data_IF_916226490922
#
_entry.id   IF_916226490922
#
_cell.length_a   1.000
_cell.length_b   1.000
_cell.length_c   1.000
_cell.angle_alpha   90.00
_cell.angle_beta   90.00
_cell.angle_gamma   90.00
#
_symmetry.space_group_name_H-M   'P 1'
#
loop_
_entity.id
_entity.type
_entity.pdbx_description
1 polymer ?
#
# COMPACT_ATOMS: atom_id res chain seq x y z
N UNK A 1 -29.38 -7.82 -17.17
CA UNK A 1 -29.30 -7.46 -15.62
C UNK A 1 -27.83 -8.19 -15.70
N UNK A 2 -27.03 -7.90 -15.71
CA UNK A 2 -25.34 -8.52 -16.09
C UNK A 2 -25.17 -9.02 -14.08
N UNK A 3 -25.40 -10.48 -14.02
CA UNK A 3 -24.95 -10.89 -13.04
C UNK A 3 -23.72 -11.52 -13.36
N UNK A 4 -22.58 -10.39 -13.38
CA UNK A 4 -21.08 -11.17 -13.24
C UNK A 4 -20.85 -12.14 -12.37
N UNK A 5 -20.31 -12.54 -12.01
CA UNK A 5 -19.84 -13.79 -11.62
C UNK A 5 -19.31 -13.67 -9.76
N UNK A 6 -19.67 -13.78 -9.07
CA UNK A 6 -18.77 -13.36 -7.76
C UNK A 6 -17.76 -14.67 -7.64
N UNK A 7 -16.92 -14.18 -8.41
CA UNK A 7 -15.63 -14.70 -8.22
C UNK A 7 -15.34 -14.11 -6.52
N UNK A 8 -14.81 -14.50 -5.67
CA UNK A 8 -14.80 -14.51 -3.77
C UNK A 8 -13.41 -13.42 -3.63
N UNK A 9 -13.25 -12.87 -4.92
CA UNK A 9 -11.86 -11.83 -4.47
C UNK A 9 -12.41 -10.94 -3.71
N UNK A 10 -12.66 -10.56 -2.53
CA UNK A 10 -12.91 -9.31 -1.44
C UNK A 10 -12.10 -7.78 -2.33
N UNK A 11 -13.13 -7.01 -2.54
CA UNK A 11 -12.45 -5.74 -3.29
C UNK A 11 -11.37 -5.19 -2.11
N UNK A 12 -10.57 -4.72 -3.00
CA UNK A 12 -9.62 -3.51 -1.42
C UNK A 12 -10.24 -2.37 -0.77
N UNK A 13 -11.69 -2.46 -1.45
CA UNK A 13 -11.94 -1.18 -0.75
C UNK A 13 -13.21 -2.01 0.50
N UNK A 14 -13.11 -3.11 0.07
CA UNK A 14 -14.28 -4.12 1.00
C UNK A 14 -13.46 -4.44 1.96
N UNK A 15 -11.96 -4.79 1.67
CA UNK A 15 -11.22 -5.24 2.60
C UNK A 15 -10.70 -3.68 3.82
N UNK A 16 -10.41 -2.53 2.99
CA UNK A 16 -10.04 -1.79 3.64
C UNK A 16 -11.32 -1.16 4.82
N UNK A 17 -12.85 -1.29 4.22
CA UNK A 17 -14.01 -1.23 5.14
C UNK A 17 -13.98 -1.85 5.94
N UNK A 18 -13.40 -3.27 5.98
CA UNK A 18 -14.13 -4.43 7.07
C UNK A 18 -12.82 -3.97 8.22
N UNK A 19 -11.56 -3.53 7.41
CA UNK A 19 -10.21 -3.37 8.75
C UNK A 19 -10.81 -1.74 9.35
N UNK A 20 -11.35 -0.80 9.20
CA UNK A 20 -11.94 -0.23 9.12
C UNK A 20 -13.23 -0.06 10.43
N UNK A 21 -13.97 -1.15 10.06
CA UNK A 21 -14.76 -1.43 11.25
C UNK A 21 -14.61 -2.16 12.51
N UNK A 22 -13.47 -3.08 12.11
CA UNK A 22 -12.92 -3.81 13.36
C UNK A 22 -11.86 -2.77 14.02
N UNK A 23 -11.18 -1.51 13.37
CA UNK A 23 -10.85 -1.06 14.58
C UNK A 23 -11.65 0.06 14.93
N UNK A 24 -12.85 0.79 14.57
CA UNK A 24 -13.58 1.09 14.95
C UNK A 24 -14.57 0.37 16.39
N UNK A 25 -14.44 -0.81 16.37
CA UNK A 25 -15.19 -1.11 17.21
C UNK A 25 -13.90 -2.05 18.48
N UNK A 26 -12.99 -2.26 18.24
CA UNK A 26 -11.71 -2.39 19.29
C UNK A 26 -11.85 -0.55 19.72
N UNK A 27 -11.86 0.34 19.45
CA UNK A 27 -11.34 1.61 19.86
C UNK A 27 -12.85 2.19 20.85
N UNK A 28 -14.14 1.69 20.46
CA UNK A 28 -14.70 1.58 21.33
C UNK A 28 -15.10 0.77 22.31
N UNK A 29 -14.21 -0.15 22.50
CA UNK A 29 -14.25 -1.18 23.36
C UNK A 29 -15.50 -2.23 23.77
N UNK A 30 -16.32 -2.11 22.67
CA UNK A 30 -17.14 -3.08 22.56
C UNK A 30 -16.97 -4.47 21.80
N UNK A 31 -15.78 -4.65 21.67
CA UNK A 31 -15.22 -6.43 22.05
C UNK A 31 -15.08 -7.15 22.82
N UNK A 32 -15.17 -7.98 23.10
CA UNK A 32 -15.18 -8.89 23.96
C UNK A 32 -13.56 -9.28 23.68
N UNK A 33 -12.91 -9.81 24.48
CA UNK A 33 -11.48 -10.34 25.12
C UNK A 33 -11.52 -11.33 24.03
N UNK A 34 -12.73 -12.77 24.03
CA UNK A 34 -12.39 -14.04 23.32
C UNK A 34 -12.48 -13.48 21.51
N UNK A 35 -13.43 -12.42 21.19
CA UNK A 35 -13.82 -11.83 19.42
C UNK A 35 -12.23 -10.94 19.35
N UNK A 36 -11.50 -10.16 20.21
CA UNK A 36 -10.90 -9.52 19.99
C UNK A 36 -9.56 -10.04 19.22
N UNK A 37 -8.94 -11.48 19.76
CA UNK A 37 -8.08 -11.87 18.98
C UNK A 37 -8.41 -12.42 17.61
N UNK A 38 -9.73 -12.86 17.17
CA UNK A 38 -10.42 -13.16 16.30
C UNK A 38 -10.69 -11.80 14.96
N UNK A 39 -10.69 -10.74 15.57
CA UNK A 39 -11.18 -9.80 14.86
C UNK A 39 -9.47 -8.98 14.74
N UNK A 40 -8.62 -9.35 15.20
CA UNK A 40 -7.24 -8.71 15.00
C UNK A 40 -6.46 -9.62 13.92
N UNK A 41 -6.64 -10.81 13.91
CA UNK A 41 -6.60 -11.76 12.92
C UNK A 41 -7.16 -11.53 11.36
N UNK A 42 -8.13 -11.32 11.28
CA UNK A 42 -9.27 -11.08 10.76
C UNK A 42 -8.67 -9.60 9.53
N UNK A 43 -8.19 -8.64 10.59
CA UNK A 43 -7.63 -7.33 10.02
C UNK A 43 -6.39 -7.43 9.52
N UNK A 44 -5.76 -8.17 10.16
CA UNK A 44 -4.26 -8.73 9.79
C UNK A 44 -4.30 -9.61 8.22
N UNK A 45 -5.34 -10.58 8.10
CA UNK A 45 -5.88 -11.12 6.90
C UNK A 45 -5.42 -10.32 5.33
N UNK A 46 -6.53 -9.85 5.96
CA UNK A 46 -7.05 -8.57 5.34
C UNK A 46 -6.31 -7.23 4.37
N UNK A 47 -5.45 -6.86 5.58
CA UNK A 47 -4.26 -6.23 5.51
C UNK A 47 -3.02 -6.59 4.57
N UNK A 48 -3.21 -8.08 4.85
CA UNK A 48 -1.75 -8.81 3.82
C UNK A 48 -2.55 -9.20 1.77
N UNK A 49 -4.15 -8.72 1.91
CA UNK A 49 -4.50 -9.03 1.15
C UNK A 49 -4.41 -7.66 0.08
N UNK A 50 -5.07 -6.69 1.24
CA UNK A 50 -4.19 -5.37 0.61
C UNK A 50 -3.16 -4.83 0.14
N UNK A 51 -2.10 -5.18 0.53
CA UNK A 51 -0.63 -5.14 0.69
C UNK A 51 -0.69 -6.13 -1.26
N UNK A 52 -0.79 -7.43 -1.07
CA UNK A 52 -0.38 -8.20 -2.61
C UNK A 52 -1.11 -7.45 -3.34
N UNK A 53 -2.16 -6.70 -3.83
CA UNK A 53 -2.80 -5.99 -4.52
C UNK A 53 -2.23 -4.51 -4.53
N UNK A 54 -1.46 -3.66 -4.15
CA UNK A 54 -0.51 -2.67 -4.20
C UNK A 54 0.19 -3.20 -5.02
N UNK A 55 1.37 -4.66 -4.24
CA UNK A 55 1.93 -4.85 -4.79
C UNK A 55 1.96 -5.22 -6.36
N UNK A 56 1.30 -6.16 -7.01
CA UNK A 56 0.15 -6.66 -7.85
C UNK A 56 0.46 -5.27 -9.16
N UNK A 57 -0.46 -4.16 -8.54
CA UNK A 57 -0.47 -2.90 -9.27
C UNK A 57 0.42 -2.23 -9.38
N UNK A 58 1.79 -2.27 -8.49
CA UNK A 58 2.87 -1.56 -9.00
C UNK A 58 3.87 -1.89 -9.87
N UNK A 59 3.72 -3.63 -9.83
CA UNK A 59 4.58 -4.60 -10.95
C UNK A 59 3.84 -3.95 -12.47
N UNK A 60 2.78 -4.12 -12.34
CA UNK A 60 2.07 -3.43 -13.34
C UNK A 60 2.29 -2.52 -14.75
N UNK A 61 2.49 -1.41 -13.45
CA UNK A 61 2.75 0.13 -13.83
C UNK A 61 4.55 -0.09 -14.16
N UNK A 62 5.15 -0.68 -13.40
CA UNK A 62 6.85 -0.84 -13.83
C UNK A 62 6.95 -1.40 -15.15
N UNK A 63 6.24 -2.46 -15.77
CA UNK A 63 6.15 -3.21 -16.97
C UNK A 63 5.85 -2.04 -17.98
N UNK A 64 4.46 -1.44 -17.56
CA UNK A 64 4.27 -0.52 -18.39
C UNK A 64 5.28 0.58 -19.16
N UNK A 65 5.57 1.18 -18.19
CA UNK A 65 6.60 1.73 -17.97
C UNK A 65 8.14 1.41 -18.97
N UNK A 66 8.70 0.64 -18.64
CA UNK A 66 9.94 -0.35 -19.12
C UNK A 66 9.49 -0.59 -20.54
N UNK A 67 8.54 -1.25 -20.68
CA UNK A 67 8.30 -1.38 -22.37
C UNK A 67 7.70 0.02 -23.34
N UNK A 68 7.62 1.00 -22.15
CA UNK A 68 7.56 2.51 -22.79
C UNK A 68 9.46 2.89 -23.41
N UNK A 69 10.25 2.67 -22.31
CA UNK A 69 11.56 3.29 -22.40
C UNK A 69 12.38 2.20 -23.25
N UNK A 70 12.07 1.37 -23.85
CA UNK A 70 12.13 -0.24 -24.69
C UNK A 70 12.26 0.05 -26.00
N UNK A 71 12.03 1.54 -25.94
CA UNK A 71 11.79 2.59 -27.68
C UNK A 71 12.94 3.13 -27.20
N UNK A 72 14.43 2.90 -28.03
CA UNK A 72 15.64 3.45 -28.24
C UNK A 72 15.37 4.87 -28.95
N UNK A 73 15.22 5.62 -28.47
CA UNK A 73 15.46 7.26 -28.56
C UNK A 73 16.77 7.72 -27.51
N UNK A 74 17.73 8.14 -28.24
CA UNK A 74 18.69 8.75 -28.06
C UNK A 74 18.93 9.95 -26.93
N UNK A 75 19.94 9.52 -25.93
CA UNK A 75 20.22 11.08 -25.16
C UNK A 75 21.44 10.74 -23.92
N UNK A 76 22.68 11.33 -24.34
CA UNK A 76 23.74 11.12 -23.46
C UNK A 76 23.69 12.50 -22.52
N UNK A 77 24.33 12.67 -21.24
CA UNK A 77 24.66 13.72 -20.28
C UNK A 77 24.90 13.29 -19.58
N UNK A 78 26.22 13.07 -19.55
CA UNK A 78 27.23 13.62 -18.07
C UNK A 78 27.18 14.43 -17.23
N UNK A 79 27.09 14.54 -15.78
CA UNK A 79 27.90 15.83 -15.46
C UNK A 79 28.12 15.50 -13.57
N UNK A 80 29.09 14.97 -13.04
CA UNK A 80 29.69 15.20 -12.11
C UNK A 80 29.66 16.70 -11.36
N UNK A 81 29.99 16.38 -9.56
CA UNK A 81 30.16 17.73 -8.72
C UNK A 81 28.40 18.02 -8.59
N UNK A 82 27.97 18.13 -7.40
CA UNK A 82 29.06 18.74 -6.20
C UNK A 82 28.52 18.68 -4.61
N UNK A 83 29.73 18.59 -3.92
CA UNK A 83 29.83 18.34 -2.45
C UNK A 83 29.38 19.62 -1.56
N UNK A 84 28.27 19.98 -0.94
CA UNK A 84 28.43 20.91 0.12
C UNK A 84 27.58 20.36 0.94
N UNK A 85 28.37 20.19 2.81
CA UNK A 85 27.82 19.70 3.91
C UNK A 85 27.57 21.52 4.65
N UNK A 86 25.98 21.95 4.50
CA UNK A 86 25.93 22.89 5.17
C UNK A 86 25.84 22.72 6.77
N UNK A 87 26.55 22.61 7.64
CA UNK A 87 26.45 22.67 8.62
C UNK A 87 25.48 24.18 9.35
N UNK A 88 23.94 23.15 10.00
CA UNK A 88 23.82 24.84 10.90
C UNK A 88 23.80 24.20 12.16
N UNK A 89 24.96 24.43 12.59
CA UNK A 89 25.00 25.04 14.43
C UNK A 89 23.94 25.41 15.12
N UNK A 90 23.63 24.40 15.88
CA UNK A 90 22.47 24.56 16.66
C UNK A 90 21.80 26.16 17.54
N UNK A 91 20.64 25.49 18.13
CA UNK A 91 20.64 26.19 19.41
C UNK A 91 19.77 25.17 20.09
N UNK A 92 19.75 25.23 21.45
CA UNK A 92 19.35 24.44 22.50
C UNK A 92 17.92 24.73 22.77
N UNK A 93 16.84 24.07 22.35
CA UNK A 93 15.41 23.94 23.13
C UNK A 93 14.82 22.77 22.86
#
# INVERSE_FOLDING_TARGET
MNREEKEKTVKFSEALARIQAIAEKIDRGEIEIDELAASVKEAYELHALCKKKIEEAELQIEKIIQAEESSPSQGKADTAENDEPEETSGLPF
#
